data_IF_475500668303
#
_entry.id   IF_475500668303
#
_cell.length_a   1.000
_cell.length_b   1.000
_cell.length_c   1.000
_cell.angle_alpha   90.00
_cell.angle_beta   90.00
_cell.angle_gamma   90.00
#
_symmetry.space_group_name_H-M   'P 1'
#
loop_
_entity.id
_entity.type
_entity.pdbx_description
1 polymer ?
#
# COMPACT_ATOMS: atom_id res chain seq x y z
N UNK A 1 -0.20 -50.66 15.16
CA UNK A 1 0.50 -50.06 16.28
C UNK A 1 1.85 -49.29 15.56
N UNK A 2 2.71 -49.85 14.42
CA UNK A 2 4.17 -49.43 13.74
C UNK A 2 3.49 -48.17 13.59
N UNK A 3 2.38 -47.74 12.63
CA UNK A 3 2.39 -46.49 12.16
C UNK A 3 1.93 -45.29 12.68
N UNK A 4 1.70 -45.34 14.43
CA UNK A 4 1.87 -43.81 15.24
C UNK A 4 3.18 -43.73 15.78
N UNK A 5 4.14 -44.83 16.01
CA UNK A 5 5.79 -43.93 16.07
C UNK A 5 6.52 -43.51 15.11
N UNK A 6 6.23 -44.08 13.88
CA UNK A 6 7.05 -43.28 12.70
C UNK A 6 6.59 -41.85 12.07
N UNK A 7 5.45 -41.37 12.74
CA UNK A 7 4.57 -40.21 12.37
C UNK A 7 4.93 -39.20 13.66
N UNK A 8 5.66 -39.89 14.72
CA UNK A 8 5.97 -39.12 15.81
C UNK A 8 7.74 -38.60 15.33
N UNK A 9 8.33 -39.57 14.98
CA UNK A 9 10.22 -39.30 15.24
C UNK A 9 10.38 -38.36 13.76
N UNK A 10 9.04 -38.13 12.95
CA UNK A 10 8.86 -37.25 11.73
C UNK A 10 8.69 -36.05 11.84
N UNK A 11 8.08 -35.90 12.70
CA UNK A 11 7.70 -34.54 13.38
C UNK A 11 8.78 -34.18 14.47
N UNK A 12 9.08 -34.74 15.33
CA UNK A 12 10.10 -34.39 16.08
C UNK A 12 11.92 -34.07 15.38
N UNK A 13 11.80 -34.98 13.95
CA UNK A 13 12.73 -34.20 13.33
C UNK A 13 12.74 -33.38 12.34
N UNK A 14 11.72 -32.89 12.16
CA UNK A 14 11.18 -31.58 11.29
C UNK A 14 11.06 -30.55 12.80
N UNK A 15 10.74 -30.59 13.77
CA UNK A 15 10.71 -29.55 14.69
C UNK A 15 12.34 -29.34 15.24
N UNK A 16 12.73 -30.18 15.06
CA UNK A 16 14.61 -30.26 15.39
C UNK A 16 15.30 -29.54 14.11
N UNK A 17 14.99 -29.58 13.14
CA UNK A 17 15.34 -28.95 11.92
C UNK A 17 15.29 -27.85 11.56
N UNK A 18 13.61 -27.11 12.14
CA UNK A 18 12.60 -26.09 11.99
C UNK A 18 14.23 -24.81 13.18
N UNK A 19 14.17 -26.03 14.18
CA UNK A 19 14.86 -24.72 15.64
C UNK A 19 16.21 -24.72 15.06
N UNK A 20 16.80 -25.70 14.33
CA UNK A 20 18.40 -25.46 14.11
C UNK A 20 18.21 -24.82 13.01
N UNK A 21 17.18 -24.26 12.02
CA UNK A 21 17.12 -23.47 10.71
C UNK A 21 17.11 -21.92 11.35
N UNK A 22 16.27 -21.79 12.49
CA UNK A 22 16.15 -20.51 13.21
C UNK A 22 17.36 -20.06 13.60
N UNK A 23 17.89 -21.22 14.45
CA UNK A 23 19.42 -20.68 15.05
C UNK A 23 20.31 -20.45 14.11
N UNK A 24 20.22 -21.51 13.11
CA UNK A 24 21.43 -20.73 11.95
C UNK A 24 21.04 -19.15 11.05
N UNK A 25 20.07 -18.93 11.39
CA UNK A 25 19.24 -17.58 10.52
C UNK A 25 20.02 -16.12 12.07
N UNK A 26 19.82 -16.70 13.09
CA UNK A 26 19.96 -15.78 14.07
C UNK A 26 21.45 -15.51 14.90
N UNK A 27 22.12 -16.38 13.88
CA UNK A 27 23.83 -16.21 14.13
C UNK A 27 24.65 -15.16 13.08
N UNK A 28 23.45 -14.84 11.89
CA UNK A 28 24.01 -14.03 10.43
C UNK A 28 23.94 -13.05 10.78
N UNK A 29 23.14 -12.51 11.99
CA UNK A 29 22.92 -11.20 11.73
C UNK A 29 24.24 -10.59 12.78
N UNK A 30 24.34 -9.46 11.75
CA UNK A 30 25.85 -8.62 12.59
C UNK A 30 24.51 -7.91 13.63
N UNK A 31 25.09 -6.93 14.78
CA UNK A 31 24.54 -6.63 15.38
C UNK A 31 24.46 -5.04 14.74
N UNK A 32 23.37 -4.60 14.04
CA UNK A 32 22.98 -3.17 13.75
C UNK A 32 23.36 -2.05 14.95
N UNK A 33 24.32 -1.52 14.82
CA UNK A 33 24.79 -0.88 15.84
C UNK A 33 23.19 0.22 16.25
N UNK A 34 22.37 -0.39 17.03
CA UNK A 34 21.68 0.76 17.41
C UNK A 34 22.00 1.66 18.27
N UNK A 35 21.86 3.19 18.78
CA UNK A 35 21.98 4.15 18.62
C UNK A 35 21.74 3.28 20.38
N UNK A 36 22.29 3.54 21.47
CA UNK A 36 22.38 3.54 22.77
C UNK A 36 21.20 4.54 23.49
N UNK A 37 20.00 4.30 23.33
CA UNK A 37 18.95 4.91 23.83
C UNK A 37 18.92 5.11 25.56
N UNK A 38 19.58 5.67 25.97
CA UNK A 38 19.82 5.48 27.79
C UNK A 38 18.40 6.47 27.87
N UNK A 39 17.38 5.76 28.04
CA UNK A 39 16.06 6.45 28.54
C UNK A 39 16.37 6.72 30.25
N UNK A 40 16.63 7.69 30.56
CA UNK A 40 16.81 7.73 32.26
C UNK A 40 15.58 8.47 32.42
N UNK A 41 14.90 7.75 32.79
CA UNK A 41 13.26 8.27 33.42
C UNK A 41 13.44 8.78 34.78
N UNK A 42 14.30 10.19 35.21
CA UNK A 42 14.82 10.85 35.93
C UNK A 42 14.01 11.42 35.92
N UNK A 43 13.07 12.48 37.02
CA UNK A 43 12.61 13.76 37.21
C UNK A 43 13.90 14.46 37.58
N UNK A 44 14.05 15.27 36.41
CA UNK A 44 15.41 16.14 36.18
C UNK A 44 14.34 17.29 35.69
N UNK A 45 14.55 18.55 36.73
CA UNK A 45 14.16 19.54 36.55
C UNK A 45 15.26 20.74 35.73
N UNK A 46 16.38 20.14 35.37
CA UNK A 46 16.93 20.92 34.28
C UNK A 46 16.17 21.13 32.85
N UNK A 47 16.52 22.06 32.07
CA UNK A 47 15.85 22.77 30.51
C UNK A 47 16.98 21.83 29.37
N UNK A 48 17.60 21.47 29.88
CA UNK A 48 18.35 20.81 28.97
C UNK A 48 17.73 19.04 28.42
N UNK A 49 17.11 18.46 29.93
CA UNK A 49 16.46 17.29 29.83
C UNK A 49 15.20 17.22 29.13
N UNK A 50 14.47 18.27 29.35
CA UNK A 50 13.08 18.42 28.91
C UNK A 50 13.18 18.52 27.58
N UNK A 51 13.96 19.59 26.99
CA UNK A 51 14.68 19.61 25.52
C UNK A 51 14.97 17.99 24.48
N UNK A 52 15.70 17.32 25.26
CA UNK A 52 15.88 15.62 25.06
C UNK A 52 14.54 14.46 25.23
N UNK A 53 13.96 15.14 26.12
CA UNK A 53 12.70 14.43 26.10
C UNK A 53 11.11 14.57 24.88
N UNK A 54 11.47 15.92 24.72
CA UNK A 54 10.46 16.80 23.71
C UNK A 54 11.14 15.80 22.22
N UNK A 55 12.28 15.83 22.31
CA UNK A 55 13.12 15.81 20.87
C UNK A 55 12.73 14.13 20.95
N UNK A 56 13.10 13.21 21.80
CA UNK A 56 12.21 11.94 21.94
C UNK A 56 10.65 11.40 21.45
N UNK A 57 10.17 12.12 21.71
CA UNK A 57 8.85 12.14 21.47
C UNK A 57 8.11 12.62 20.69
N UNK A 58 9.10 13.85 19.87
CA UNK A 58 8.68 14.18 18.15
C UNK A 58 9.25 13.09 17.65
N UNK A 59 10.18 12.46 17.99
CA UNK A 59 10.96 11.21 16.70
C UNK A 59 10.22 10.20 16.74
N UNK A 60 9.58 9.81 18.38
CA UNK A 60 8.52 8.44 17.84
C UNK A 60 7.58 8.89 17.00
N UNK A 61 6.55 9.95 17.26
CA UNK A 61 5.79 10.71 17.01
C UNK A 61 6.04 10.41 15.07
N UNK A 62 7.07 11.13 14.83
CA UNK A 62 7.02 11.05 13.37
C UNK A 62 7.66 9.63 13.21
N UNK A 63 8.43 8.47 13.54
CA UNK A 63 8.60 7.54 13.44
C UNK A 63 6.96 6.34 13.31
N UNK A 64 5.86 6.62 13.99
CA UNK A 64 4.85 6.05 14.40
C UNK A 64 3.84 6.64 13.24
N UNK A 65 4.47 7.59 12.36
CA UNK A 65 3.20 7.92 11.09
C UNK A 65 4.21 7.79 10.23
N UNK A 66 5.49 7.41 9.97
CA UNK A 66 6.68 7.00 8.65
C UNK A 66 5.53 6.15 7.88
N UNK A 67 4.87 4.80 8.58
CA UNK A 67 4.35 3.98 8.05
C UNK A 67 3.16 4.27 7.09
N UNK A 68 2.54 5.00 6.96
CA UNK A 68 1.17 5.66 6.72
C UNK A 68 1.59 6.38 5.37
N UNK A 69 2.80 7.45 5.78
CA UNK A 69 3.30 8.14 5.34
C UNK A 69 3.64 7.48 3.84
N UNK A 70 4.74 6.19 3.82
CA UNK A 70 5.41 5.30 2.91
C UNK A 70 3.93 4.82 2.20
N UNK A 71 3.07 4.14 2.55
CA UNK A 71 1.86 3.63 2.19
C UNK A 71 1.12 4.77 1.15
N UNK A 72 0.95 6.28 1.58
CA UNK A 72 0.53 7.07 1.00
C UNK A 72 1.38 7.55 0.06
N UNK A 73 2.86 7.69 -0.25
CA UNK A 73 3.73 7.60 -1.37
C UNK A 73 3.93 6.84 -2.37
N UNK A 74 3.21 5.50 -2.04
CA UNK A 74 2.90 4.22 -3.33
C UNK A 74 1.97 4.07 -3.81
N UNK A 75 1.84 3.31 -5.13
CA UNK A 75 0.47 2.56 -5.78
C UNK A 75 -0.34 2.12 -4.84
N UNK A 76 -0.54 1.85 -3.35
CA UNK A 76 -1.38 1.45 -2.86
C UNK A 76 -2.73 1.45 -2.60
N UNK A 77 -2.72 3.13 -2.39
CA UNK A 77 -3.88 3.58 -2.56
C UNK A 77 -4.88 3.15 -3.54
N UNK A 78 -4.51 3.66 -4.79
CA UNK A 78 -5.29 3.43 -6.07
C UNK A 78 -5.76 1.90 -5.96
N UNK A 79 -4.89 1.13 -5.20
CA UNK A 79 -4.89 -0.36 -5.52
C UNK A 79 -6.21 -0.99 -4.95
N UNK A 80 -6.13 -0.34 -3.67
CA UNK A 80 -6.71 -0.53 -2.44
C UNK A 80 -8.39 -0.19 -2.47
N UNK A 81 -8.32 0.96 -2.99
CA UNK A 81 -9.95 1.54 -3.32
C UNK A 81 -10.36 1.04 -4.42
N UNK A 82 -9.51 1.00 -5.75
CA UNK A 82 -10.04 -0.19 -6.71
C UNK A 82 -10.76 -1.34 -6.33
N UNK A 83 -9.86 -2.30 -5.36
CA UNK A 83 -10.19 -3.21 -5.08
C UNK A 83 -11.66 -3.70 -4.28
N UNK A 84 -11.44 -2.59 -3.44
CA UNK A 84 -12.35 -2.35 -2.65
C UNK A 84 -14.05 -2.12 -3.31
N UNK A 85 -14.09 -1.06 -4.26
CA UNK A 85 -14.81 -0.41 -5.24
C UNK A 85 -15.32 -2.50 -6.00
N UNK A 86 -14.29 -3.15 -6.64
CA UNK A 86 -14.90 -4.18 -7.26
C UNK A 86 -15.48 -5.12 -6.36
N UNK A 87 -15.43 -5.46 -5.00
CA UNK A 87 -16.05 -6.15 -4.24
C UNK A 87 -17.23 -5.76 -3.90
N UNK A 88 -17.86 -4.07 -3.81
CA UNK A 88 -19.17 -3.47 -4.02
C UNK A 88 -19.96 -4.00 -4.73
N UNK A 89 -18.86 -3.77 -6.05
CA UNK A 89 -19.95 -3.68 -7.80
C UNK A 89 -20.57 -5.12 -7.74
N UNK A 90 -19.81 -6.27 -7.11
CA UNK A 90 -20.23 -7.73 -7.64
C UNK A 90 -21.20 -7.57 -6.24
N UNK A 91 -21.39 -7.21 -5.47
CA UNK A 91 -22.83 -6.88 -4.64
C UNK A 91 -22.47 -8.30 -2.99
N UNK A 92 -20.93 -8.37 -3.04
CA UNK A 92 -20.59 -9.38 -1.88
C UNK A 92 -20.32 -8.76 -1.08
N UNK A 93 -21.25 -8.49 0.09
CA UNK A 93 -21.06 -8.13 1.58
C UNK A 93 -19.61 -7.93 2.36
N UNK A 94 -19.27 -8.98 2.23
CA UNK A 94 -17.68 -9.94 3.20
C UNK A 94 -16.74 -10.22 2.20
N UNK A 95 -17.15 -11.12 0.96
CA UNK A 95 -16.47 -11.84 0.14
C UNK A 95 -15.49 -11.05 -1.49
N UNK A 96 -14.08 -10.85 -1.33
CA UNK A 96 -13.54 -11.02 -0.61
C UNK A 96 -13.06 -10.43 1.39
N UNK A 97 -12.32 -10.91 2.25
CA UNK A 97 -12.70 -10.23 3.14
C UNK A 97 -11.74 -8.91 3.26
N UNK A 98 -11.41 -7.86 4.09
CA UNK A 98 -10.86 -6.75 3.82
C UNK A 98 -9.05 -7.02 3.56
N UNK A 99 -8.62 -7.80 4.99
CA UNK A 99 -7.44 -8.81 4.86
C UNK A 99 -7.26 -9.19 3.69
N UNK A 100 -7.79 -10.24 2.91
CA UNK A 100 -7.62 -10.71 1.26
C UNK A 100 -7.37 -9.19 0.96
N UNK A 101 -8.24 -7.89 0.53
CA UNK A 101 -7.70 -7.23 -0.26
C UNK A 101 -6.67 -6.08 0.08
N UNK A 102 -6.43 -5.96 1.85
CA UNK A 102 -5.31 -5.42 1.73
C UNK A 102 -3.94 -6.21 1.55
N UNK A 103 -3.91 -7.47 1.43
CA UNK A 103 -2.35 -8.36 1.41
C UNK A 103 -2.78 -8.28 -0.01
N UNK A 104 -3.45 -8.28 -1.15
CA UNK A 104 -3.41 -8.55 -2.55
C UNK A 104 -2.71 -7.09 -2.52
N UNK A 105 -3.68 -6.02 -2.33
CA UNK A 105 -3.03 -4.27 -2.46
C UNK A 105 -1.55 -4.39 -2.18
N UNK A 106 -1.43 -4.88 -0.85
CA UNK A 106 0.24 -4.77 -0.53
C UNK A 106 1.15 -5.53 -1.80
N UNK A 107 0.85 -6.44 -1.88
CA UNK A 107 1.73 -7.53 -3.11
C UNK A 107 1.71 -6.94 -4.48
N UNK A 108 0.56 -6.18 -5.21
CA UNK A 108 0.55 -5.59 -6.25
C UNK A 108 1.02 -4.09 -6.10
N UNK A 109 1.48 -3.95 -4.64
CA UNK A 109 2.61 -2.57 -4.71
C UNK A 109 3.62 -3.00 -4.88
N UNK A 110 4.05 -3.66 -3.78
CA UNK A 110 5.42 -4.18 -3.81
C UNK A 110 6.28 -4.09 -5.66
N UNK A 111 4.97 -5.29 -6.29
CA UNK A 111 5.47 -6.08 -7.61
C UNK A 111 5.49 -4.31 -8.73
N UNK A 112 4.77 -3.19 -8.59
CA UNK A 112 4.62 -2.17 -9.03
C UNK A 112 5.78 -1.06 -8.72
N UNK A 113 6.09 -1.11 -7.64
CA UNK A 113 7.30 -0.35 -6.76
C UNK A 113 8.46 -0.90 -7.64
N UNK A 114 8.57 -1.82 -7.53
CA UNK A 114 9.63 -2.75 -7.44
C UNK A 114 11.03 -2.53 -8.81
N UNK A 115 10.97 -1.31 -9.61
CA UNK A 115 11.48 -0.67 -10.28
C UNK A 115 12.10 0.71 -9.31
N UNK A 116 11.30 1.02 -8.65
CA UNK A 116 11.66 2.40 -7.86
C UNK A 116 12.31 1.98 -6.66
N UNK A 117 12.13 0.48 -5.91
CA UNK A 117 13.12 -0.08 -4.66
C UNK A 117 14.17 -0.53 -5.72
N UNK A 118 14.33 -0.82 -6.64
CA UNK A 118 15.80 -1.23 -7.31
C UNK A 118 16.52 -0.03 -7.55
N UNK A 119 15.93 0.66 -8.01
CA UNK A 119 16.94 1.93 -8.48
C UNK A 119 17.49 3.07 -6.99
N UNK A 120 16.43 3.03 -5.63
CA UNK A 120 17.02 3.76 -4.65
C UNK A 120 18.10 2.19 -4.21
N UNK A 121 17.98 1.23 -4.53
CA UNK A 121 19.14 0.33 -4.08
C UNK A 121 20.25 0.84 -4.45
N UNK A 122 20.52 0.83 -5.82
CA UNK A 122 21.60 0.61 -6.38
C UNK A 122 21.84 2.09 -6.63
N UNK A 123 21.57 3.45 -6.45
CA UNK A 123 21.72 4.91 -6.66
C UNK A 123 21.79 5.32 -4.91
N UNK A 124 21.30 5.00 -4.73
CA UNK A 124 21.76 5.33 -2.53
C UNK A 124 21.83 4.13 -1.58
N UNK A 125 21.45 3.59 -1.67
CA UNK A 125 22.10 2.42 -0.47
C UNK A 125 23.09 1.70 -1.13
N UNK A 126 23.68 0.95 -1.77
CA UNK A 126 24.71 0.27 -2.13
C UNK A 126 26.23 1.16 -1.61
N UNK A 127 25.86 2.60 -2.73
CA UNK A 127 26.70 3.71 -2.65
C UNK A 127 27.57 4.38 -1.41
N UNK A 128 26.09 4.13 -0.22
CA UNK A 128 26.05 4.50 1.23
C UNK A 128 26.58 3.79 1.81
N UNK A 129 26.23 2.50 1.64
CA UNK A 129 27.14 1.33 2.61
C UNK A 129 28.61 1.18 1.88
N UNK A 130 28.51 0.98 0.95
CA UNK A 130 30.12 1.34 0.34
C UNK A 130 30.91 2.80 0.83
N UNK A 131 30.25 3.96 1.73
CA UNK A 131 30.75 4.44 1.61
C UNK A 131 31.47 5.78 0.99
N UNK A 132 31.08 5.20 -0.15
CA UNK A 132 31.25 6.31 -1.39
C UNK A 132 30.08 7.40 -1.41
N UNK A 133 29.19 8.04 -0.58
CA UNK A 133 28.74 8.86 -0.50
C UNK A 133 27.80 9.23 1.10
N UNK A 134 28.13 10.59 1.29
CA UNK A 134 27.36 10.79 2.75
C UNK A 134 25.98 10.40 3.05
N UNK A 135 25.72 10.60 4.34
CA UNK A 135 24.05 9.92 4.82
C UNK A 135 23.13 10.64 3.94
N UNK A 136 23.69 12.28 4.26
CA UNK A 136 22.71 13.09 3.40
C UNK A 136 21.89 12.70 1.75
N UNK A 137 23.42 12.68 0.98
CA UNK A 137 23.56 12.38 -0.53
C UNK A 137 22.03 11.45 -0.68
N UNK A 138 22.64 10.14 0.41
CA UNK A 138 22.23 8.56 -0.08
C UNK A 138 20.31 9.18 0.32
N UNK A 139 20.16 9.67 0.97
CA UNK A 139 18.73 10.50 1.48
C UNK A 139 18.17 11.04 0.11
N UNK A 140 18.62 12.19 -0.28
CA UNK A 140 18.36 12.87 -1.42
C UNK A 140 18.44 11.85 -2.24
N UNK A 141 19.07 10.70 -2.71
CA UNK A 141 18.93 10.00 -3.93
C UNK A 141 17.82 8.62 -3.76
N UNK A 142 17.53 8.63 -2.66
CA UNK A 142 16.58 7.90 -2.05
C UNK A 142 15.11 8.01 -2.41
N UNK A 143 15.17 9.50 -2.09
CA UNK A 143 13.75 10.08 -2.38
C UNK A 143 13.29 10.65 -3.88
N UNK A 144 14.70 11.08 -4.74
CA UNK A 144 14.24 11.41 -6.42
C UNK A 144 13.31 10.35 -7.14
N UNK A 145 13.70 9.13 -6.76
CA UNK A 145 12.26 7.81 -7.77
C UNK A 145 11.21 7.98 -6.98
N UNK A 146 10.97 8.06 -5.52
CA UNK A 146 9.86 8.08 -5.14
C UNK A 146 9.08 9.45 -5.54
N UNK A 147 9.81 10.56 -5.35
CA UNK A 147 9.64 11.70 -5.85
C UNK A 147 8.65 11.68 -7.31
N UNK A 148 9.65 11.28 -8.17
CA UNK A 148 9.59 11.40 -9.95
C UNK A 148 8.68 10.50 -10.12
N UNK A 149 8.10 9.51 -9.26
CA UNK A 149 6.96 8.36 -9.56
C UNK A 149 5.57 9.41 -8.78
N UNK A 150 5.50 10.30 -7.80
CA UNK A 150 4.48 10.57 -7.56
C UNK A 150 4.01 11.35 -8.25
N UNK A 151 5.27 12.60 -9.20
CA UNK A 151 5.05 13.32 -10.23
C UNK A 151 4.47 12.99 -11.33
N UNK A 152 5.13 11.98 -11.99
CA UNK A 152 4.45 11.23 -13.14
C UNK A 152 2.86 10.50 -12.88
N UNK A 153 2.46 10.24 -11.59
CA UNK A 153 1.26 9.98 -11.46
C UNK A 153 0.01 11.41 -11.38
N UNK A 154 0.94 12.24 -10.63
CA UNK A 154 -0.07 13.52 -10.10
C UNK A 154 -0.31 14.14 -11.38
N UNK A 155 -1.71 14.61 -11.32
CA UNK A 155 -2.58 15.78 -12.58
C UNK A 155 -2.29 17.32 -12.16
N UNK A 156 -1.73 17.67 -13.45
CA UNK A 156 -1.37 18.97 -13.49
C UNK A 156 -2.40 20.06 -12.37
N UNK A 157 -3.65 19.82 -12.34
CA UNK A 157 -4.60 20.82 -11.93
C UNK A 157 -4.69 20.59 -10.28
N UNK A 158 -4.49 19.00 -9.95
CA UNK A 158 -4.11 18.63 -8.80
C UNK A 158 -2.92 19.25 -8.13
N UNK A 159 -2.13 18.99 -8.81
CA UNK A 159 -0.51 19.52 -8.30
C UNK A 159 -0.89 21.30 -8.15
N UNK A 160 -1.45 22.20 -8.92
CA UNK A 160 -1.49 23.82 -9.27
C UNK A 160 -2.31 23.99 -8.38
N UNK A 161 -3.26 23.27 -7.65
CA UNK A 161 -4.14 22.96 -6.54
C UNK A 161 -3.07 23.48 -5.22
N UNK A 162 -2.36 22.25 -4.87
CA UNK A 162 -1.56 22.51 -3.68
C UNK A 162 -0.53 23.35 -3.57
N UNK A 163 0.10 23.61 -4.52
CA UNK A 163 0.60 24.87 -4.87
C UNK A 163 0.63 26.18 -4.19
N UNK A 164 -0.49 26.40 -5.17
CA UNK A 164 -1.89 27.55 -4.81
C UNK A 164 -2.11 27.66 -3.16
N UNK A 165 -1.90 26.75 -2.69
CA UNK A 165 -2.44 26.76 -1.03
C UNK A 165 -1.02 26.49 -0.59
N UNK A 166 -0.41 26.14 -0.91
CA UNK A 166 0.88 26.64 -0.07
C UNK A 166 1.85 27.56 0.40
N UNK A 167 1.20 28.49 -0.73
CA UNK A 167 1.70 29.90 -0.76
C UNK A 167 3.42 30.57 -1.28
N UNK A 168 3.66 29.97 -1.38
CA UNK A 168 4.99 29.53 -1.52
C UNK A 168 5.02 30.45 -3.40
N UNK A 169 6.28 31.19 -3.75
CA UNK A 169 6.42 31.22 -5.18
C UNK A 169 6.34 30.44 -6.22
N UNK A 170 5.33 30.94 -7.41
CA UNK A 170 5.48 29.90 -8.50
C UNK A 170 6.89 28.96 -8.57
N UNK A 171 6.60 28.19 -8.87
CA UNK A 171 7.65 27.37 -9.24
C UNK A 171 7.83 27.26 -10.83
N UNK A 172 9.13 27.53 -10.91
CA UNK A 172 9.83 27.12 -12.29
C UNK A 172 9.66 26.17 -13.03
N UNK A 173 10.04 25.14 -12.31
CA UNK A 173 10.01 23.49 -12.37
C UNK A 173 9.78 22.22 -11.76
N UNK A 174 8.64 21.47 -12.18
CA UNK A 174 8.67 20.55 -10.99
C UNK A 174 9.75 20.50 -9.78
N UNK A 175 10.88 20.07 -10.34
CA UNK A 175 12.30 20.16 -9.69
C UNK A 175 12.14 20.95 -8.25
N UNK A 176 11.15 22.57 -8.33
CA UNK A 176 10.95 23.16 -7.34
C UNK A 176 10.04 23.08 -6.05
N UNK A 177 8.82 22.00 -6.60
CA UNK A 177 8.17 21.87 -5.72
C UNK A 177 8.53 21.19 -4.11
N UNK A 178 8.65 21.87 -3.22
CA UNK A 178 8.49 20.55 -1.94
C UNK A 178 7.48 19.32 -1.97
N UNK A 179 8.57 18.31 -1.16
CA UNK A 179 7.93 17.33 -1.34
C UNK A 179 6.31 17.25 -0.80
N UNK A 180 6.38 17.54 0.32
CA UNK A 180 5.16 18.03 1.51
C UNK A 180 4.10 18.05 0.55
N UNK A 181 4.00 18.88 -0.69
CA UNK A 181 3.18 20.07 -1.57
C UNK A 181 2.76 18.54 -2.19
N UNK A 182 4.00 17.74 -3.70
CA UNK A 182 3.50 17.17 -3.81
C UNK A 182 2.83 15.80 -3.53
N UNK A 183 2.94 15.25 -2.14
CA UNK A 183 2.71 13.86 -1.24
C UNK A 183 0.78 14.54 -1.54
N UNK A 184 0.33 15.32 -0.84
CA UNK A 184 -1.20 15.58 -0.99
C UNK A 184 -1.88 15.23 -2.55
N UNK A 185 -0.78 16.56 -3.29
CA UNK A 185 -1.76 16.23 -4.56
C UNK A 185 -1.46 15.64 -5.41
N UNK A 186 -0.80 14.18 -5.40
CA UNK A 186 -0.29 12.83 -5.42
C UNK A 186 -1.60 11.89 -5.35
N UNK A 187 -1.96 12.09 -3.62
CA UNK A 187 -3.31 11.31 -3.00
C UNK A 187 -4.32 11.62 -3.46
N UNK A 188 -4.55 13.01 -3.90
CA UNK A 188 -6.14 13.09 -4.80
C UNK A 188 -6.11 13.07 -5.71
N UNK A 189 -5.14 13.07 -6.88
CA UNK A 189 -4.82 11.88 -7.97
C UNK A 189 -4.75 10.86 -8.04
N UNK A 190 -4.17 9.93 -7.07
CA UNK A 190 -4.61 8.94 -6.80
C UNK A 190 -6.19 8.24 -6.70
N UNK A 191 -6.53 9.10 -5.46
CA UNK A 191 -7.97 8.83 -5.40
C UNK A 191 -9.12 9.10 -6.42
N UNK A 192 -8.71 10.00 -7.06
CA UNK A 192 -9.66 10.52 -8.36
C UNK A 192 -9.42 9.49 -9.64
N UNK A 193 -8.42 8.70 -9.53
CA UNK A 193 -7.95 7.73 -10.78
C UNK A 193 -8.82 6.84 -10.81
N UNK A 194 -8.50 6.26 -9.00
CA UNK A 194 -9.25 5.07 -8.33
C UNK A 194 -10.63 5.12 -8.32
N UNK A 195 -11.31 6.44 -7.97
CA UNK A 195 -12.71 6.47 -8.19
C UNK A 195 -13.24 6.29 -10.10
N UNK A 196 -12.79 6.79 -10.79
CA UNK A 196 -12.58 6.59 -12.13
C UNK A 196 -12.59 5.19 -12.83
N UNK A 197 -11.72 4.27 -12.24
CA UNK A 197 -11.54 3.04 -12.72
C UNK A 197 -12.46 2.36 -11.79
N UNK A 198 -12.92 2.55 -10.50
CA UNK A 198 -14.22 2.30 -9.95
C UNK A 198 -15.17 1.94 -10.45
N UNK A 199 -15.53 3.30 -10.88
CA UNK A 199 -16.77 3.54 -11.65
C UNK A 199 -17.12 2.60 -12.79
N UNK A 200 -15.90 2.80 -13.79
CA UNK A 200 -16.01 1.98 -15.24
C UNK A 200 -16.19 0.32 -14.45
N UNK A 201 -15.74 0.21 -13.56
CA UNK A 201 -15.77 -1.55 -13.04
C UNK A 201 -17.08 -1.89 -12.46
N UNK A 202 -17.38 -0.82 -12.07
CA UNK A 202 -19.25 -0.78 -11.71
C UNK A 202 -19.97 -1.00 -12.67
N UNK A 203 -19.92 0.11 -13.69
CA UNK A 203 -21.33 -0.29 -14.75
C UNK A 203 -21.48 -1.70 -15.68
N UNK A 204 -20.76 -3.10 -15.95
CA UNK A 204 -21.35 -4.03 -16.19
C UNK A 204 -22.04 -4.62 -15.19
N UNK A 205 -22.02 -4.15 -13.61
CA UNK A 205 -22.69 -4.91 -12.82
C UNK A 205 -23.75 -4.04 -12.62
N UNK A 206 -24.02 -2.92 -12.73
CA UNK A 206 -25.08 -2.21 -12.52
C UNK A 206 -25.82 -2.76 -13.63
N UNK A 207 -25.91 -2.75 -14.90
CA UNK A 207 -26.64 -3.04 -16.23
C UNK A 207 -27.25 -4.68 -15.54
N UNK A 208 -26.35 -5.48 -15.11
CA UNK A 208 -26.83 -6.96 -14.83
C UNK A 208 -28.28 -6.66 -13.45
N UNK A 209 -27.90 -5.18 -12.69
CA UNK A 209 -28.86 -5.53 -11.68
C UNK A 209 -30.58 -4.68 -12.19
N UNK A 210 -30.15 -3.82 -13.33
CA UNK A 210 -30.89 -3.71 -13.88
C UNK A 210 -32.13 -4.20 -14.71
N UNK A 211 -31.52 -5.29 -15.24
CA UNK A 211 -31.83 -6.62 -15.85
C UNK A 211 -32.58 -7.26 -15.22
N UNK A 212 -32.21 -7.54 -13.94
CA UNK A 212 -32.84 -8.47 -12.85
C UNK A 212 -34.20 -8.08 -12.04
N UNK A 213 -33.95 -6.56 -11.85
CA UNK A 213 -34.67 -5.58 -11.52
C UNK A 213 -36.05 -5.23 -12.49
N UNK A 214 -35.86 -5.73 -13.63
CA UNK A 214 -36.70 -5.20 -15.15
C UNK A 214 -37.53 -6.47 -14.80
N UNK A 215 -37.12 -7.43 -14.84
CA UNK A 215 -38.06 -8.73 -14.68
C UNK A 215 -38.38 -9.07 -13.52
N UNK A 216 -37.93 -9.05 -12.88
CA UNK A 216 -38.64 -9.16 -11.41
C UNK A 216 -39.49 -8.16 -11.01
N UNK A 217 -39.53 -6.78 -12.03
CA UNK A 217 -41.43 -5.95 -11.45
C UNK A 217 -41.85 -6.52 -12.66
N UNK A 218 -41.79 -6.62 -14.05
CA UNK A 218 -42.80 -7.53 -14.96
C UNK A 218 -43.79 -8.77 -14.59
N UNK A 219 -42.71 -9.50 -13.16
CA UNK A 219 -43.57 -10.49 -12.70
C UNK A 219 -44.36 -10.41 -11.42
N UNK A 220 -44.63 -9.01 -11.25
CA UNK A 220 -45.28 -8.57 -9.66
C UNK A 220 -44.15 -9.07 -8.91
N UNK A 221 -43.24 -9.10 -8.60
CA UNK A 221 -42.27 -9.16 -7.48
C UNK A 221 -41.33 -8.22 -6.76
N UNK A 222 -42.39 -7.14 -6.52
CA UNK A 222 -41.44 -6.22 -5.75
C UNK A 222 -41.38 -5.92 -4.52
N UNK A 223 -41.54 -6.91 -4.07
CA UNK A 223 -41.11 -7.50 -2.47
C UNK A 223 -39.74 -8.03 -2.03
N UNK A 224 -39.01 -8.62 -3.32
CA UNK A 224 -37.87 -9.38 -3.33
C UNK A 224 -36.98 -8.35 -3.94
N UNK A 225 -35.96 -7.69 -2.79
CA UNK A 225 -34.28 -7.03 -3.27
C UNK A 225 -33.65 -7.54 -4.40
N UNK A 226 -33.95 -6.98 -5.98
CA UNK A 226 -33.26 -7.25 -7.02
C UNK A 226 -31.37 -7.84 -7.01
N UNK A 227 -31.25 -6.53 -5.63
CA UNK A 227 -29.45 -7.42 -5.90
C UNK A 227 -28.96 -8.95 -5.22
N UNK A 228 -30.09 -9.12 -4.33
CA UNK A 228 -29.68 -10.47 -4.38
C UNK A 228 -29.67 -11.96 -5.18
N UNK A 229 -30.52 -11.27 -5.83
CA UNK A 229 -31.11 -11.95 -7.00
C UNK A 229 -30.30 -11.95 -8.14
N UNK A 230 -29.55 -10.59 -8.42
CA UNK A 230 -28.55 -10.25 -9.11
C UNK A 230 -27.03 -11.04 -9.06
N UNK A 231 -26.79 -11.21 -7.45
CA UNK A 231 -25.11 -11.41 -7.26
C UNK A 231 -24.77 -12.55 -8.04
N UNK A 232 -25.96 -13.81 -8.07
CA UNK A 232 -25.33 -15.44 -8.68
C UNK A 232 -25.07 -15.05 -10.29
N UNK A 233 -25.39 -13.88 -10.73
CA UNK A 233 -25.16 -13.48 -12.39
C UNK A 233 -23.99 -13.13 -12.28
N UNK A 234 -23.85 -11.79 -11.58
CA UNK A 234 -22.52 -11.33 -11.33
C UNK A 234 -21.53 -11.81 -11.07
N UNK A 235 -21.64 -12.40 -10.19
CA UNK A 235 -20.24 -13.68 -10.12
C UNK A 235 -20.08 -14.54 -11.19
N UNK A 236 -20.79 -14.92 -12.36
CA UNK A 236 -21.10 -15.78 -13.50
C UNK A 236 -20.18 -15.36 -14.21
N UNK A 237 -20.78 -14.05 -14.33
CA UNK A 237 -20.37 -12.96 -15.41
C UNK A 237 -18.65 -12.66 -15.24
N UNK A 238 -18.38 -12.40 -13.94
CA UNK A 238 -17.20 -12.24 -13.60
C UNK A 238 -15.90 -13.28 -13.93
N UNK A 239 -16.28 -14.43 -13.65
CA UNK A 239 -15.73 -15.74 -13.41
C UNK A 239 -15.45 -15.98 -14.98
N UNK A 240 -17.01 -15.82 -15.89
CA UNK A 240 -16.59 -16.75 -17.71
C UNK A 240 -15.71 -15.47 -18.08
N UNK A 241 -15.44 -14.00 -17.84
CA UNK A 241 -14.98 -12.93 -18.73
C UNK A 241 -13.35 -12.83 -17.98
N UNK A 242 -13.01 -14.07 -17.00
CA UNK A 242 -11.58 -13.76 -16.21
C UNK A 242 -11.42 -12.04 -15.48
N UNK A 243 -12.50 -11.62 -14.73
CA UNK A 243 -12.38 -10.38 -14.04
C UNK A 243 -11.15 -10.27 -13.64
N UNK A 244 -10.78 -11.32 -12.71
CA UNK A 244 -9.60 -10.81 -11.98
C UNK A 244 -8.76 -10.63 -12.45
N UNK A 245 -8.24 -11.54 -13.56
CA UNK A 245 -7.20 -11.37 -14.58
C UNK A 245 -7.31 -9.66 -15.11
N UNK A 246 -8.54 -9.53 -15.66
CA UNK A 246 -8.81 -8.66 -16.35
C UNK A 246 -8.44 -7.28 -15.67
N UNK A 247 -8.98 -6.97 -14.15
CA UNK A 247 -9.22 -5.78 -13.35
C UNK A 247 -7.47 -5.43 -13.12
N UNK A 248 -6.71 -6.82 -12.47
CA UNK A 248 -5.59 -6.85 -12.47
C UNK A 248 -4.53 -6.27 -13.13
N UNK A 249 -4.66 -7.03 -14.36
CA UNK A 249 -3.36 -6.30 -15.37
C UNK A 249 -4.21 -4.85 -16.26
N UNK A 250 -5.39 -4.56 -16.00
CA UNK A 250 -5.93 -2.99 -16.18
C UNK A 250 -5.49 -1.99 -14.92
N UNK A 251 -5.08 -2.78 -13.77
CA UNK A 251 -5.09 -1.64 -12.95
C UNK A 251 -3.38 -1.73 -12.79
N UNK A 252 -2.54 -2.32 -12.90
CA UNK A 252 -1.31 -2.47 -13.28
C UNK A 252 -0.68 -1.86 -14.40
N UNK A 253 -1.21 -1.94 -15.87
CA UNK A 253 -0.62 -0.86 -16.90
C UNK A 253 -1.63 0.93 -16.68
N UNK A 254 -2.11 0.88 -15.52
CA UNK A 254 -2.86 2.37 -15.29
C UNK A 254 -1.52 3.45 -14.63
N UNK A 255 -0.36 2.42 -14.26
CA UNK A 255 0.78 3.14 -13.51
C UNK A 255 2.05 3.42 -15.10
N UNK A 256 1.97 3.05 -15.77
CA UNK A 256 3.05 2.53 -16.76
C UNK A 256 2.66 1.79 -17.78
#
# INVERSE_FOLDING_TARGET
MRNLIQNRWLKTGFLLLLVLFVATVAQAAEPLPLPSLNIGVGASSKPSDMAVTIQIFLLLTILSMAPGLLIMMTSFTRIVVVLSFLRTALGTQSAPSNQIILALAMFLTFFIMSPIWNQINQEAYQPWKAQQITQQVAMDKAVAPVRKFMLSQTREKDLALFVSLSKLPRPKNADDIPTLTIIPAFMISELRTAFQIGFLIYIPFIVVDMVVASVLMSMGMMMLPPVMISLPFKILLFVLVDGWGLVISSLVKSFG
#
